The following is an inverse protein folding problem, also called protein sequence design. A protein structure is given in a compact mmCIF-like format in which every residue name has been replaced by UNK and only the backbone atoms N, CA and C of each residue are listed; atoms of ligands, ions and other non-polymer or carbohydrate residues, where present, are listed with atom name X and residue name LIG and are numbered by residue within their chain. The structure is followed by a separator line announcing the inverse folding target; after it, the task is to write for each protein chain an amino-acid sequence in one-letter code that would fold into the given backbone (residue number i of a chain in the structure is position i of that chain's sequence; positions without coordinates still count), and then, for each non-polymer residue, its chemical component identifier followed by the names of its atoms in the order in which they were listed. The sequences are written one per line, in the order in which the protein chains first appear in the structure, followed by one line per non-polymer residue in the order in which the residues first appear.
data_IF_145538969685
#
_entry.id   IF_145538969685
#
_cell.length_a   1.000
_cell.length_b   1.000
_cell.length_c   1.000
_cell.angle_alpha   90.00
_cell.angle_beta   90.00
_cell.angle_gamma   90.00
#
_symmetry.space_group_name_H-M   'P 1'
#
loop_
_entity.id
_entity.type
_entity.pdbx_description
1 polymer ?
#
# COMPACT_ATOMS: atom_id res chain seq x y z
N UNK A 1 14.38 1.41 13.37
CA UNK A 1 13.57 1.90 14.05
C UNK A 1 12.76 1.17 14.55
N UNK A 2 11.96 0.02 14.55
CA UNK A 2 11.08 -0.88 15.36
C UNK A 2 11.69 -0.90 16.87
N UNK A 3 12.46 -1.48 16.77
CA UNK A 3 13.21 -1.95 17.76
C UNK A 3 13.82 -0.61 19.07
N UNK A 4 14.13 0.75 18.29
CA UNK A 4 14.15 1.76 19.01
C UNK A 4 12.99 2.38 19.75
N UNK A 5 12.29 2.70 18.91
CA UNK A 5 10.57 3.04 18.76
C UNK A 5 9.65 2.45 20.75
N UNK A 6 9.85 0.80 20.52
CA UNK A 6 9.41 0.27 21.16
C UNK A 6 10.20 0.04 22.50
N UNK A 7 11.49 0.31 22.45
CA UNK A 7 12.48 0.22 23.58
C UNK A 7 12.21 2.10 24.55
N UNK A 8 11.82 2.89 23.54
CA UNK A 8 11.44 3.87 23.60
C UNK A 8 10.42 4.30 24.44
N UNK A 9 9.39 3.48 23.56
CA UNK A 9 7.89 3.80 24.33
C UNK A 9 6.98 5.13 23.44
N UNK A 10 7.46 5.13 22.06
CA UNK A 10 7.25 5.83 21.24
C UNK A 10 6.05 5.21 20.25
N UNK A 11 6.00 3.66 20.04
CA UNK A 11 5.05 3.53 19.39
C UNK A 11 3.77 3.74 19.79
N UNK A 12 3.59 3.45 20.77
CA UNK A 12 2.12 3.34 21.54
C UNK A 12 1.32 5.15 21.51
N UNK A 13 1.67 5.84 21.44
CA UNK A 13 1.61 7.47 21.74
C UNK A 13 0.21 7.51 22.90
N UNK A 14 0.19 6.90 23.80
CA UNK A 14 -0.92 6.90 24.52
C UNK A 14 -0.52 8.24 24.79
N UNK A 15 -2.24 8.75 25.50
CA UNK A 15 -2.23 10.04 25.82
C UNK A 15 -1.28 10.94 26.84
N UNK A 16 -0.10 11.20 26.64
CA UNK A 16 1.04 11.77 27.13
C UNK A 16 0.71 13.45 26.87
N UNK A 17 0.56 14.26 27.78
CA UNK A 17 -0.19 15.64 27.68
C UNK A 17 0.80 16.42 27.53
N UNK A 18 1.52 16.16 27.47
CA UNK A 18 3.17 17.12 27.70
C UNK A 18 3.35 17.50 26.33
N UNK A 19 3.12 17.02 25.22
CA UNK A 19 3.32 18.02 23.96
C UNK A 19 2.09 18.00 22.97
N UNK A 20 1.11 19.05 22.77
CA UNK A 20 0.17 19.48 21.82
C UNK A 20 0.08 18.84 20.50
N UNK A 21 1.29 17.59 19.68
CA UNK A 21 1.16 16.90 18.77
C UNK A 21 1.01 15.31 19.53
N UNK A 22 0.09 14.58 18.76
CA UNK A 22 -0.19 13.37 18.94
C UNK A 22 1.10 13.15 17.97
N UNK A 23 2.17 12.37 18.70
CA UNK A 23 3.49 11.68 18.26
C UNK A 23 3.32 10.86 17.00
N UNK A 24 3.60 11.56 15.80
CA UNK A 24 3.16 10.65 14.28
C UNK A 24 4.51 9.71 14.65
N UNK A 25 4.20 8.64 15.24
CA UNK A 25 5.79 7.45 15.64
C UNK A 25 5.85 6.83 13.81
N UNK A 26 7.44 6.54 13.57
CA UNK A 26 7.77 5.66 12.37
C UNK A 26 7.50 4.65 12.28
N UNK A 27 6.90 3.77 13.69
CA UNK A 27 6.16 2.43 13.03
C UNK A 27 4.51 2.86 12.08
N UNK A 28 3.84 3.58 13.03
CA UNK A 28 2.66 3.93 12.79
C UNK A 28 2.74 4.46 10.76
N UNK A 29 3.62 5.76 10.98
CA UNK A 29 3.69 6.07 9.15
C UNK A 29 3.93 4.97 8.48
N UNK A 30 4.84 3.81 8.76
CA UNK A 30 5.59 2.60 7.58
C UNK A 30 4.25 1.86 7.76
N UNK A 31 3.36 1.64 8.98
CA UNK A 31 2.37 0.49 8.93
C UNK A 31 1.26 0.92 7.53
N UNK A 32 1.01 2.19 7.45
CA UNK A 32 0.42 2.86 6.86
C UNK A 32 0.60 2.68 5.11
N UNK A 33 1.91 2.99 5.52
CA UNK A 33 2.84 2.77 3.83
C UNK A 33 2.72 1.25 3.76
N UNK A 34 2.68 0.34 4.30
CA UNK A 34 2.71 -1.63 4.04
C UNK A 34 2.17 -1.53 3.56
N UNK A 35 0.55 -1.48 3.92
CA UNK A 35 -0.77 -1.16 3.74
C UNK A 35 -1.20 -0.57 2.13
N UNK A 36 -0.41 0.48 1.69
CA UNK A 36 -0.55 0.42 0.70
C UNK A 36 0.17 -0.27 -0.24
N UNK A 37 1.44 -0.72 0.20
CA UNK A 37 2.24 -1.49 -0.81
C UNK A 37 1.68 -2.95 -1.24
N UNK A 38 1.09 -3.19 -0.05
CA UNK A 38 -0.12 -4.31 -0.01
C UNK A 38 -1.37 -4.30 -1.46
N UNK A 39 -1.87 -3.13 -1.55
CA UNK A 39 -2.55 -2.78 -2.22
C UNK A 39 -1.91 -2.56 -3.88
N UNK A 40 -0.88 -1.88 -4.02
CA UNK A 40 -0.20 -1.63 -4.89
C UNK A 40 0.47 -2.77 -5.60
N UNK A 41 0.99 -3.69 -4.98
CA UNK A 41 1.56 -5.06 -5.58
C UNK A 41 0.44 -5.69 -5.77
N UNK A 42 -0.56 -6.00 -5.87
CA UNK A 42 -1.96 -6.67 -6.46
C UNK A 42 -2.73 -6.16 -7.41
N UNK A 43 -2.65 -4.40 -7.63
CA UNK A 43 -2.79 -3.76 -8.97
C UNK A 43 -1.88 -4.11 -9.71
N UNK A 44 -0.64 -3.86 -9.72
CA UNK A 44 0.12 -4.01 -11.00
C UNK A 44 0.67 -5.08 -11.32
N UNK A 45 0.54 -6.00 -10.18
CA UNK A 45 0.71 -7.65 -10.65
C UNK A 45 -0.59 -8.01 -11.78
N UNK A 46 -2.30 -7.58 -10.82
CA UNK A 46 -2.74 -8.02 -12.12
C UNK A 46 -2.48 -6.89 -13.70
N UNK A 47 -2.65 -6.02 -13.53
CA UNK A 47 -2.28 -4.93 -15.02
C UNK A 47 -0.79 -5.94 -15.27
N UNK A 48 -0.06 -6.15 -15.15
CA UNK A 48 0.99 -7.06 -16.01
C UNK A 48 0.69 -8.28 -16.33
N UNK A 49 -0.24 -8.96 -15.76
CA UNK A 49 -0.81 -10.58 -16.00
C UNK A 49 -1.99 -10.52 -17.26
N UNK A 50 -2.65 -9.15 -17.01
CA UNK A 50 -3.79 -8.65 -17.91
C UNK A 50 -4.66 -9.47 -17.53
N UNK A 51 -5.02 -9.18 -16.27
CA UNK A 51 -6.34 -10.14 -15.73
C UNK A 51 -7.57 -9.07 -15.88
N UNK A 52 -7.47 -7.96 -16.32
CA UNK A 52 -8.59 -7.31 -16.51
C UNK A 52 -8.24 -5.81 -16.68
N UNK A 53 -9.35 -4.87 -16.86
CA UNK A 53 -9.00 -3.54 -16.80
C UNK A 53 -8.34 -3.01 -15.48
N UNK A 54 -7.74 -1.92 -15.45
CA UNK A 54 -6.91 -1.02 -14.60
C UNK A 54 -8.20 -0.47 -13.81
N UNK A 55 -9.15 0.46 -13.96
CA UNK A 55 -10.21 0.74 -12.80
C UNK A 55 -10.76 -0.73 -11.83
N UNK A 56 -10.92 -1.84 -13.04
CA UNK A 56 -11.35 -3.13 -12.19
C UNK A 56 -10.43 -3.86 -11.24
N UNK A 57 -8.98 -3.99 -11.45
CA UNK A 57 -7.97 -4.42 -10.54
C UNK A 57 -7.84 -3.56 -9.76
N UNK A 58 -7.23 -2.39 -9.95
CA UNK A 58 -7.67 -1.16 -8.69
C UNK A 58 -8.41 -1.31 -7.82
N UNK A 59 -9.76 -1.08 -8.28
CA UNK A 59 -10.77 -1.74 -7.29
C UNK A 59 -11.28 -3.26 -6.45
N UNK A 60 -10.72 -3.85 -7.31
CA UNK A 60 -10.42 -5.31 -6.47
C UNK A 60 -8.94 -5.29 -5.56
N UNK A 61 -8.13 -4.72 -6.03
CA UNK A 61 -6.82 -4.46 -5.04
C UNK A 61 -7.35 -4.20 -4.00
N UNK A 62 -8.00 -3.12 -4.02
CA UNK A 62 -8.45 -2.19 -2.60
C UNK A 62 -9.70 -2.79 -1.84
N UNK A 63 -10.23 -3.40 -2.48
CA UNK A 63 -11.23 -4.17 -1.82
C UNK A 63 -10.81 -5.49 -1.04
N UNK A 64 -9.44 -6.10 -1.14
CA UNK A 64 -8.49 -7.02 -0.94
C UNK A 64 -7.61 -6.50 0.18
N UNK A 65 -7.59 -5.22 0.23
CA UNK A 65 -5.83 -4.55 1.47
C UNK A 65 -5.85 -3.16 2.04
N UNK A 66 -6.95 -2.72 1.30
CA UNK A 66 -7.04 -1.49 2.02
C UNK A 66 -8.08 -0.59 2.69
N UNK A 67 -9.53 -1.64 2.24
CA UNK A 67 -10.89 -1.19 2.65
C UNK A 67 -11.22 -1.67 3.88
N UNK A 68 -10.75 -2.34 4.75
CA UNK A 68 -10.63 -2.34 5.72
C UNK A 68 -9.78 -1.32 6.77
N UNK A 69 -9.49 -0.46 6.50
CA UNK A 69 -8.40 0.33 6.88
C UNK A 69 -8.74 1.88 7.19
N UNK A 70 -9.96 1.95 5.63
CA UNK A 70 -10.77 3.12 5.55
C UNK A 70 -11.73 3.36 6.17
N UNK A 71 -13.04 4.65 6.22
CA UNK A 71 -13.75 4.75 6.55
C UNK A 71 -15.13 4.73 5.38
N UNK A 72 -16.11 4.80 5.42
CA UNK A 72 -16.94 5.02 4.37
C UNK A 72 -16.66 6.39 2.96
N UNK A 73 -16.43 7.45 3.54
CA UNK A 73 -16.26 8.46 3.18
C UNK A 73 -14.67 8.20 1.94
N UNK A 74 -13.87 7.88 2.70
CA UNK A 74 -12.38 7.50 1.72
C UNK A 74 -12.73 6.01 0.97
N UNK A 75 -13.43 4.85 1.52
CA UNK A 75 -13.96 4.51 0.54
C UNK A 75 -14.53 4.62 -0.74
N UNK A 76 -15.42 5.65 -0.48
CA UNK A 76 -16.17 6.19 -1.27
C UNK A 76 -15.57 7.38 -2.29
N UNK A 77 -14.87 7.65 -2.26
CA UNK A 77 -13.59 8.83 -2.73
C UNK A 77 -12.34 8.02 -3.91
N UNK A 78 -12.09 7.11 -3.04
CA UNK A 78 -11.02 5.70 -3.66
C UNK A 78 -12.32 4.97 -4.62
N UNK A 79 -13.00 4.84 -4.74
CA UNK A 79 -13.58 3.77 -5.33
C UNK A 79 -13.81 5.33 -6.80
N UNK A 80 -14.56 6.63 -6.66
CA UNK A 80 -14.55 7.30 -7.31
C UNK A 80 -13.11 7.85 -7.89
N UNK A 81 -12.22 7.71 -8.16
CA UNK A 81 -11.22 8.12 -8.24
C UNK A 81 -10.46 6.70 -9.26
N UNK A 82 -11.03 5.54 -8.40
CA UNK A 82 -10.55 4.44 -9.32
C UNK A 82 -11.50 4.37 -11.21
N UNK A 83 -12.46 4.84 -10.95
CA UNK A 83 -13.25 4.75 -12.45
C UNK A 83 -12.44 6.01 -13.32
N UNK A 84 -11.72 7.00 -12.77
CA UNK A 84 -11.14 7.59 -13.73
C UNK A 84 -9.70 6.95 -13.97
N UNK A 85 -9.23 6.00 -14.03
CA UNK A 85 -8.12 5.28 -14.59
C UNK A 85 -8.21 4.72 -15.94
N UNK A 86 -7.09 5.34 -16.52
CA UNK A 86 -7.58 4.71 -18.10
C UNK A 86 -7.68 3.50 -18.68
N UNK A 87 -7.90 3.06 -19.76
CA UNK A 87 -7.82 1.63 -19.97
C UNK A 87 -6.47 0.96 -20.00
N UNK A 88 -5.87 -0.38 -20.28
CA UNK A 88 -4.64 -0.82 -20.20
C UNK A 88 -3.82 -0.01 -20.84
N UNK A 89 -3.48 -0.06 -22.30
CA UNK A 89 -2.10 0.32 -22.98
C UNK A 89 -1.93 1.74 -22.66
N UNK A 90 -2.98 2.95 -22.62
CA UNK A 90 -2.92 4.21 -22.00
C UNK A 90 -1.80 3.97 -20.88
N UNK A 91 -2.51 3.77 -19.81
CA UNK A 91 -2.01 2.98 -18.10
C UNK A 91 -0.84 2.94 -18.13
N UNK A 92 -0.47 1.39 -19.15
CA UNK A 92 0.94 1.61 -19.07
C UNK A 92 2.09 2.33 -20.00
N UNK A 93 1.67 3.14 -20.88
CA UNK A 93 2.27 4.10 -21.31
C UNK A 93 2.81 5.03 -20.52
N UNK A 94 1.32 5.51 -19.92
CA UNK A 94 2.18 6.36 -18.47
C UNK A 94 2.72 6.18 -17.28
N UNK A 95 3.19 4.48 -17.65
CA UNK A 95 4.42 4.52 -16.34
C UNK A 95 5.90 4.98 -17.02
N UNK A 96 5.50 5.39 -18.38
CA UNK A 96 7.18 6.14 -19.05
C UNK A 96 8.18 5.48 -19.12
N UNK A 97 7.76 4.07 -19.52
CA UNK A 97 9.44 3.01 -19.09
C UNK A 97 9.37 2.09 -20.40
N UNK A 98 8.56 2.58 -21.80
CA UNK A 98 8.43 2.35 -22.53
C UNK A 98 7.12 2.39 -23.22
N UNK A 99 6.69 0.53 -24.60
CA UNK A 99 5.38 0.83 -24.98
C UNK A 99 4.97 -0.02 -24.32
N UNK A 100 3.72 -0.35 -24.55
CA UNK A 100 3.36 -1.23 -23.32
C UNK A 100 3.73 -3.07 -23.40
N UNK A 101 4.05 -3.57 -23.87
CA UNK A 101 5.15 -4.73 -23.53
C UNK A 101 6.77 -4.42 -22.95
N UNK A 102 7.28 -3.46 -23.11
CA UNK A 102 8.20 -2.91 -22.28
C UNK A 102 7.92 -2.62 -20.56
N UNK A 103 6.99 -2.03 -20.75
CA UNK A 103 5.95 -1.64 -19.16
C UNK A 103 5.61 -3.17 -18.76
N UNK A 104 4.91 -4.20 -19.40
CA UNK A 104 4.96 -5.26 -18.65
C UNK A 104 6.03 -6.26 -18.11
N UNK A 105 7.08 -6.24 -19.04
CA UNK A 105 8.31 -6.64 -18.79
C UNK A 105 8.84 -5.92 -17.13
N UNK A 106 8.86 -4.68 -17.22
CA UNK A 106 9.56 -3.98 -16.46
C UNK A 106 7.90 -4.71 -14.87
N UNK A 107 6.91 -4.28 -15.14
CA UNK A 107 6.27 -4.94 -14.09
C UNK A 107 6.17 -6.35 -13.81
N UNK A 108 6.25 -7.10 -14.29
CA UNK A 108 6.49 -8.53 -14.04
C UNK A 108 8.47 -8.76 -13.56
N UNK A 109 9.23 -7.63 -13.45
CA UNK A 109 10.81 -7.80 -12.62
C UNK A 109 10.42 -7.06 -11.65
N UNK A 110 9.12 -6.08 -11.33
CA UNK A 110 8.73 -4.63 -10.02
C UNK A 110 8.35 -5.67 -8.94
N UNK A 111 7.12 -6.22 -9.52
CA UNK A 111 6.24 -7.05 -8.62
C UNK A 111 7.03 -7.88 -7.80
N UNK A 112 7.58 -8.69 -8.28
CA UNK A 112 8.59 -9.72 -7.11
C UNK A 112 9.31 -9.31 -5.78
N UNK A 113 9.98 -8.03 -6.24
CA UNK A 113 10.70 -7.28 -5.32
C UNK A 113 9.59 -6.27 -4.17
N UNK A 114 8.47 -5.83 -4.84
CA UNK A 114 7.60 -5.21 -3.80
C UNK A 114 7.27 -6.42 -2.85
N UNK A 115 6.69 -7.55 -3.48
CA UNK A 115 6.00 -8.65 -2.37
C UNK A 115 6.89 -9.34 -1.82
N UNK A 116 8.37 -9.20 -1.60
CA UNK A 116 9.51 -9.78 -1.37
C UNK A 116 9.86 -8.57 -0.04
N UNK A 117 9.41 -7.12 -0.45
CA UNK A 117 9.50 -5.77 0.77
C UNK A 117 8.26 -5.81 1.90
N UNK A 118 7.16 -6.39 1.30
CA UNK A 118 6.04 -6.81 1.49
C UNK A 118 6.00 -7.68 2.73
N UNK A 119 6.12 -9.05 2.56
CA UNK A 119 6.19 -10.23 2.90
C UNK A 119 7.46 -10.04 4.21
N UNK A 120 8.75 -9.10 4.51
CA UNK A 120 10.05 -9.26 4.78
C UNK A 120 9.12 -7.99 6.11
N UNK A 121 8.52 -7.08 5.60
CA UNK A 121 7.92 -6.18 6.55
C UNK A 121 6.43 -6.70 7.13
N UNK A 122 5.91 -7.13 6.95
CA UNK A 122 4.87 -8.05 7.56
C UNK A 122 5.45 -8.81 8.85
N UNK A 123 6.11 -9.82 8.37
CA UNK A 123 6.85 -10.69 9.67
C UNK A 123 7.29 -9.96 10.61
N UNK A 124 8.03 -8.86 9.96
CA UNK A 124 8.86 -7.82 11.36
C UNK A 124 7.82 -7.55 11.97
N UNK A 125 6.32 -6.87 11.54
CA UNK A 125 5.58 -6.10 11.94
C UNK A 125 4.56 -7.19 13.17
N UNK A 126 4.29 -8.81 12.56
CA UNK A 126 3.66 -9.98 13.14
C UNK A 126 4.21 -9.70 14.45
N UNK A 127 5.94 -10.26 14.16
CA UNK A 127 6.62 -10.49 15.15
C UNK A 127 6.80 -9.70 16.63
N UNK A 128 6.02 -8.47 16.41
CA UNK A 128 6.30 -7.30 17.34
C UNK A 128 5.01 -6.64 17.79
N UNK A 129 4.00 -7.11 16.87
CA UNK A 129 2.24 -7.24 17.29
C UNK A 129 1.82 -5.60 16.87
N UNK A 130 2.13 -5.23 15.82
CA UNK A 130 2.72 -3.81 14.95
C UNK A 130 1.47 -3.69 14.36
N UNK A 131 0.83 -4.64 14.08
CA UNK A 131 -0.18 -4.96 12.38
C UNK A 131 -1.25 -4.32 12.85
N UNK A 132 -1.81 -3.84 13.88
CA UNK A 132 -3.16 -2.84 14.87
C UNK A 132 -2.80 -1.21 15.33
N UNK A 133 -1.98 -0.97 15.22
CA UNK A 133 -1.37 0.32 15.47
C UNK A 133 -2.55 1.28 14.78
N UNK A 134 -3.04 2.35 15.72
CA UNK A 134 -4.35 3.18 15.21
C UNK A 134 -3.44 3.99 14.07
#
# INVERSE_FOLDING_TARGET
MVQYELQSGLVEGGDHPASGTRGVSGCRTLLRLHRALHWLQLFLGGVSRDEGTPPTLCSLAYSQSLLQHHDEVIRSAADQAFRMLPPRDPFLRMLNVGEPPQAVEVLEGAVPVLREVYTITEELYSKHDLLNLP
#
